data_IF_097390981445
#
_entry.id   IF_097390981445
#
_cell.length_a   1.000
_cell.length_b   1.000
_cell.length_c   1.000
_cell.angle_alpha   90.00
_cell.angle_beta   90.00
_cell.angle_gamma   90.00
#
_symmetry.space_group_name_H-M   'P 1'
#
loop_
_entity.id
_entity.type
_entity.pdbx_description
1 polymer ?
#
# COMPACT_ATOMS: atom_id res chain seq x y z
N UNK A 1 11.52 18.95 -24.54
CA UNK A 1 10.22 19.29 -23.54
C UNK A 1 10.39 19.05 -22.39
N UNK A 2 9.91 19.33 -21.26
CA UNK A 2 10.15 18.99 -20.06
C UNK A 2 9.72 17.19 -19.39
N UNK A 3 9.30 16.88 -20.31
CA UNK A 3 8.11 15.56 -20.13
C UNK A 3 9.49 14.44 -20.14
N UNK A 4 10.59 14.40 -20.43
CA UNK A 4 11.58 13.41 -20.47
C UNK A 4 12.35 12.77 -18.87
N UNK A 5 11.83 13.67 -17.88
CA UNK A 5 12.51 13.29 -16.97
C UNK A 5 10.90 12.72 -16.16
N UNK A 6 9.51 12.12 -16.56
CA UNK A 6 8.53 10.98 -15.84
C UNK A 6 9.14 10.02 -16.61
N UNK A 7 9.61 9.87 -17.65
CA UNK A 7 9.73 8.07 -17.89
C UNK A 7 10.59 7.43 -17.47
N UNK A 8 10.44 6.03 -16.51
CA UNK A 8 11.42 5.56 -16.08
C UNK A 8 12.85 5.30 -16.57
N UNK A 9 13.68 5.50 -15.37
CA UNK A 9 15.04 5.29 -16.11
C UNK A 9 15.69 3.96 -16.67
N UNK A 10 15.90 3.71 -18.13
CA UNK A 10 16.66 2.63 -18.45
C UNK A 10 17.39 1.67 -17.55
N UNK A 11 17.00 0.40 -17.81
CA UNK A 11 17.91 -0.67 -16.65
C UNK A 11 19.21 -0.39 -17.35
N UNK A 12 19.49 -0.21 -18.61
CA UNK A 12 20.95 0.28 -18.86
C UNK A 12 22.08 1.33 -17.88
N UNK A 13 20.98 2.30 -17.58
CA UNK A 13 21.58 3.34 -16.94
C UNK A 13 21.70 3.03 -15.21
N UNK A 14 20.94 2.15 -15.00
CA UNK A 14 21.36 1.70 -13.43
C UNK A 14 22.72 2.09 -13.16
N UNK A 15 23.19 2.49 -11.49
CA UNK A 15 24.17 2.99 -11.41
C UNK A 15 25.17 3.68 -11.72
N UNK A 16 25.09 4.40 -12.95
CA UNK A 16 25.51 5.32 -14.09
C UNK A 16 25.08 6.78 -13.35
N UNK A 17 23.54 6.90 -13.18
CA UNK A 17 22.71 7.70 -13.31
C UNK A 17 21.27 7.61 -11.59
N UNK A 18 21.52 9.11 -11.17
CA UNK A 18 20.98 8.80 -10.44
C UNK A 18 19.51 9.87 -10.33
N UNK A 19 18.21 9.02 -10.54
CA UNK A 19 17.28 9.82 -10.91
C UNK A 19 16.21 10.72 -9.36
N UNK A 20 16.55 12.13 -9.04
CA UNK A 20 16.11 12.65 -8.14
C UNK A 20 14.54 13.18 -8.15
N UNK A 21 14.28 12.92 -9.58
CA UNK A 21 13.12 13.46 -10.21
C UNK A 21 12.06 12.39 -9.69
N UNK A 22 12.31 10.88 -9.55
CA UNK A 22 11.16 9.72 -9.24
C UNK A 22 11.40 9.75 -7.62
N UNK A 23 10.57 9.48 -6.86
CA UNK A 23 10.05 9.04 -5.33
C UNK A 23 9.63 7.51 -5.28
N UNK A 24 9.69 7.03 -6.45
CA UNK A 24 9.58 5.43 -6.41
C UNK A 24 10.70 4.50 -6.29
N UNK A 25 11.05 3.96 -5.34
CA UNK A 25 12.51 2.89 -4.82
C UNK A 25 12.07 1.89 -6.48
N UNK A 26 13.52 1.38 -7.18
CA UNK A 26 13.40 0.10 -7.61
C UNK A 26 12.64 -1.24 -7.11
N UNK A 27 12.15 -2.08 -7.72
CA UNK A 27 11.69 -3.08 -6.88
C UNK A 27 12.13 -3.97 -6.46
N UNK A 28 12.17 -4.59 -5.41
CA UNK A 28 13.49 -5.36 -4.28
C UNK A 28 13.16 -6.29 -5.24
N UNK A 29 14.11 -7.13 -5.87
CA UNK A 29 14.11 -8.32 -6.91
C UNK A 29 15.03 -8.92 -6.00
N UNK A 30 15.14 -10.61 -5.40
CA UNK A 30 14.26 -11.66 -6.46
C UNK A 30 12.66 -11.54 -5.37
N UNK A 31 12.38 -10.55 -3.96
CA UNK A 31 11.67 -10.91 -3.07
C UNK A 31 10.47 -10.84 -3.65
N UNK A 32 9.94 -9.32 -4.63
CA UNK A 32 8.63 -8.96 -5.34
C UNK A 32 8.39 -10.17 -5.92
N UNK A 33 9.47 -10.74 -6.79
CA UNK A 33 8.83 -11.55 -7.82
C UNK A 33 8.39 -13.17 -6.60
N UNK A 34 9.26 -13.29 -6.11
CA UNK A 34 8.90 -14.65 -4.86
C UNK A 34 7.38 -14.35 -4.51
N UNK A 35 7.46 -13.45 -3.49
CA UNK A 35 5.96 -13.03 -3.15
C UNK A 35 4.70 -12.77 -3.75
N UNK A 36 5.08 -12.81 -4.69
CA UNK A 36 3.73 -12.98 -6.10
C UNK A 36 3.86 -13.90 -6.39
N UNK A 37 4.77 -14.95 -6.38
CA UNK A 37 4.72 -16.25 -6.77
C UNK A 37 3.99 -17.54 -6.11
N UNK A 38 4.06 -16.69 -4.57
CA UNK A 38 3.79 -17.76 -3.39
C UNK A 38 2.08 -17.05 -3.17
N UNK A 39 1.80 -15.76 -3.44
CA UNK A 39 0.63 -15.22 -3.51
C UNK A 39 -0.43 -15.95 -4.35
N UNK A 40 -0.08 -16.73 -5.97
CA UNK A 40 -1.04 -16.96 -6.63
C UNK A 40 -0.85 -18.95 -6.04
N UNK A 41 0.19 -19.52 -5.70
CA UNK A 41 -0.13 -20.56 -4.72
C UNK A 41 -1.07 -20.64 -3.47
N UNK A 42 -1.51 -19.34 -2.96
CA UNK A 42 -2.34 -19.55 -2.04
C UNK A 42 -3.66 -18.89 -2.33
N UNK A 43 -3.97 -18.51 -3.59
CA UNK A 43 -5.17 -17.81 -3.94
C UNK A 43 -5.94 -18.65 -4.21
N UNK A 44 -6.31 -20.19 -4.17
CA UNK A 44 -7.58 -20.33 -4.24
C UNK A 44 -8.52 -20.91 -3.45
N UNK A 45 -8.33 -21.24 -1.89
CA UNK A 45 -9.40 -20.60 -0.74
C UNK A 45 -10.27 -19.52 -0.48
N UNK A 46 -9.36 -18.14 -1.76
CA UNK A 46 -10.10 -16.88 -1.29
C UNK A 46 -11.00 -16.88 -2.94
N UNK A 47 -10.93 -17.90 -4.00
CA UNK A 47 -11.53 -17.76 -5.28
C UNK A 47 -12.85 -18.56 -4.67
N UNK A 48 -13.09 -19.84 -3.71
CA UNK A 48 -13.90 -20.76 -3.46
C UNK A 48 -15.08 -20.14 -2.59
N UNK A 49 -14.97 -18.52 -2.66
CA UNK A 49 -16.24 -17.86 -1.88
C UNK A 49 -16.66 -16.80 -2.80
N UNK A 50 -17.44 -15.71 -2.50
CA UNK A 50 -18.04 -14.44 -3.16
C UNK A 50 -16.45 -13.49 -2.95
N UNK A 51 -15.68 -13.98 -2.85
CA UNK A 51 -14.33 -13.20 -2.56
C UNK A 51 -14.41 -11.99 -2.08
N UNK A 52 -15.61 -11.51 -1.54
CA UNK A 52 -15.77 -9.92 -1.08
C UNK A 52 -15.71 -9.89 0.36
N UNK A 53 -14.30 -9.15 1.15
CA UNK A 53 -13.71 -8.42 2.21
C UNK A 53 -13.77 -7.57 2.26
N UNK A 54 -15.07 -6.83 2.50
CA UNK A 54 -15.11 -5.08 2.86
C UNK A 54 -13.97 -4.56 3.54
N UNK A 55 -13.72 -5.30 3.90
CA UNK A 55 -12.93 -4.76 5.33
C UNK A 55 -10.94 -5.11 5.27
N UNK A 56 -11.08 -5.99 4.32
CA UNK A 56 -9.83 -6.72 3.28
C UNK A 56 -9.78 -8.56 3.88
N UNK A 57 -8.48 -9.18 3.91
CA UNK A 57 -8.43 -10.43 3.69
C UNK A 57 -8.08 -10.42 5.57
N UNK A 58 -8.65 -11.65 6.14
CA UNK A 58 -8.60 -11.59 8.14
C UNK A 58 -7.05 -11.76 8.24
N UNK A 59 -6.31 -12.56 7.49
CA UNK A 59 -4.81 -13.18 7.14
C UNK A 59 -3.91 -11.57 7.17
N UNK A 60 -4.07 -10.94 6.17
CA UNK A 60 -3.72 -9.48 6.02
C UNK A 60 -3.80 -8.41 7.46
N UNK A 61 -5.36 -8.42 7.84
CA UNK A 61 -5.71 -7.47 8.60
C UNK A 61 -4.61 -8.23 10.15
N UNK A 62 -4.65 -9.19 10.45
CA UNK A 62 -3.60 -9.92 11.41
C UNK A 62 -2.40 -9.72 11.35
N UNK A 63 -1.89 -10.11 10.44
CA UNK A 63 -0.43 -9.56 9.86
C UNK A 63 -0.26 -7.42 10.21
N UNK A 64 -0.71 -7.26 9.79
CA UNK A 64 -1.03 -5.07 10.15
C UNK A 64 -1.10 -5.32 11.74
N UNK A 65 -2.43 -5.81 12.49
CA UNK A 65 -2.16 -5.88 13.91
C UNK A 65 -0.75 -6.19 14.64
N UNK A 66 -0.69 -7.58 14.14
CA UNK A 66 0.52 -7.74 15.15
C UNK A 66 2.04 -6.61 14.80
N UNK A 67 1.91 -6.18 13.42
CA UNK A 67 3.09 -5.55 13.48
C UNK A 67 3.14 -4.35 13.54
N UNK A 68 1.75 -3.48 13.92
CA UNK A 68 1.76 -2.54 15.20
C UNK A 68 1.70 -2.27 16.88
N UNK A 69 1.39 -3.62 16.77
CA UNK A 69 1.53 -4.46 18.25
C UNK A 69 2.91 -4.50 18.39
N UNK A 70 3.82 -5.23 17.87
CA UNK A 70 5.14 -4.97 17.50
C UNK A 70 6.11 -3.57 18.02
N UNK A 71 5.51 -2.93 17.19
CA UNK A 71 5.66 -1.20 17.26
C UNK A 71 5.24 -0.74 18.42
N UNK A 72 4.59 -1.42 19.72
CA UNK A 72 3.94 -1.01 20.75
C UNK A 72 3.03 -0.11 20.90
N UNK A 73 2.48 -0.37 19.73
CA UNK A 73 1.17 0.21 19.59
C UNK A 73 -0.39 -1.08 19.98
N UNK A 74 -0.73 -1.40 20.80
CA UNK A 74 -1.39 -2.58 21.13
C UNK A 74 -3.13 -2.20 19.96
N UNK A 75 -3.36 -3.27 19.02
CA UNK A 75 -3.90 -3.33 17.78
C UNK A 75 -4.74 -4.69 17.63
N UNK A 76 -6.32 -4.26 17.49
CA UNK A 76 -6.69 -5.59 17.05
C UNK A 76 -6.93 -5.61 15.69
N UNK A 77 -7.29 -7.29 14.86
CA UNK A 77 -7.14 -7.04 13.61
C UNK A 77 -9.03 -6.34 13.64
N UNK A 78 -9.84 -5.73 13.78
CA UNK A 78 -10.96 -5.71 13.76
C UNK A 78 -11.02 -4.28 13.72
N UNK A 79 -9.77 -3.33 14.19
CA UNK A 79 -9.19 -2.23 13.52
C UNK A 79 -8.76 -1.88 12.22
N UNK A 80 -8.27 -2.27 11.83
CA UNK A 80 -8.35 -2.28 10.44
C UNK A 80 -9.07 -3.09 9.29
N UNK A 81 -8.98 -1.65 8.56
CA UNK A 81 -9.26 -1.97 7.35
C UNK A 81 -8.27 -1.67 6.14
N UNK A 82 -8.46 -2.26 5.09
CA UNK A 82 -7.56 -2.47 3.72
C UNK A 82 -7.95 -1.64 2.61
N UNK A 83 -7.01 -0.73 2.66
CA UNK A 83 -7.79 -0.12 1.08
C UNK A 83 -7.41 -0.25 -0.56
N UNK A 84 -7.08 0.42 -1.28
CA UNK A 84 -7.18 0.12 -2.70
C UNK A 84 -5.26 1.54 -2.71
N UNK A 85 -4.82 1.68 -1.46
CA UNK A 85 -4.26 2.45 -1.37
C UNK A 85 -3.76 3.78 -0.77
N UNK A 86 -3.12 4.65 -0.38
CA UNK A 86 -2.80 5.49 0.92
C UNK A 86 -4.09 6.89 0.34
N UNK A 87 -4.19 6.91 -0.69
CA UNK A 87 -5.03 8.13 -0.98
C UNK A 87 -6.60 7.73 -1.06
N UNK A 88 -6.71 6.77 -0.99
CA UNK A 88 -8.44 6.11 -1.21
C UNK A 88 -8.37 5.74 0.33
N UNK A 89 -7.93 5.59 1.49
CA UNK A 89 -7.75 5.85 2.90
C UNK A 89 -7.76 7.10 3.19
N UNK A 90 -7.18 7.78 2.72
CA UNK A 90 -7.08 9.24 3.20
C UNK A 90 -8.73 10.30 3.07
N UNK A 91 -8.94 9.64 1.65
CA UNK A 91 -10.58 10.50 1.14
C UNK A 91 -11.64 9.49 2.25
N UNK A 92 -11.56 8.17 2.24
CA UNK A 92 -12.27 7.40 3.31
C UNK A 92 -12.29 8.32 4.64
N UNK A 93 -11.18 8.45 5.08
CA UNK A 93 -10.88 9.25 6.68
C UNK A 93 -11.14 10.53 6.47
N UNK A 94 -10.92 11.37 5.66
CA UNK A 94 -12.08 12.73 5.73
C UNK A 94 -13.43 12.39 5.34
N UNK A 95 -14.09 12.22 4.41
CA UNK A 95 -15.38 11.28 4.37
C UNK A 95 -16.27 11.26 5.69
N UNK A 96 -15.52 10.47 6.22
CA UNK A 96 -16.16 9.84 7.86
C UNK A 96 -16.12 10.97 8.91
N UNK A 97 -14.73 11.91 8.91
CA UNK A 97 -14.54 12.84 9.86
C UNK A 97 -14.54 14.33 9.69
N UNK A 98 -14.20 14.68 8.20
CA UNK A 98 -14.35 15.49 8.05
C UNK A 98 -15.73 16.27 7.84
N UNK A 99 -16.87 17.02 8.60
CA UNK A 99 -17.88 17.35 8.19
C UNK A 99 -17.84 18.63 7.26
N UNK A 100 -18.88 19.02 6.54
CA UNK A 100 -19.33 20.19 5.27
C UNK A 100 -18.67 21.29 5.85
N UNK A 101 -17.62 22.61 5.29
CA UNK A 101 -17.20 23.27 6.11
C UNK A 101 -15.95 23.51 6.92
N UNK A 102 -15.45 21.76 7.32
CA UNK A 102 -14.51 21.65 8.65
C UNK A 102 -13.36 22.18 7.75
N UNK A 103 -12.54 22.73 8.95
CA UNK A 103 -10.75 22.58 8.61
C UNK A 103 -10.18 22.05 8.98
N UNK A 104 -9.36 21.49 7.89
CA UNK A 104 -8.29 20.63 8.41
C UNK A 104 -6.91 21.11 8.59
N UNK A 105 -5.93 21.17 9.56
CA UNK A 105 -4.43 21.24 9.44
C UNK A 105 -3.74 20.41 9.09
N UNK A 106 -2.92 21.13 8.16
CA UNK A 106 -1.83 20.52 7.61
C UNK A 106 -0.70 21.30 7.40
N UNK A 107 0.71 20.16 7.85
CA UNK A 107 2.11 20.97 7.92
C UNK A 107 2.51 21.96 7.04
N UNK A 108 3.75 22.41 6.60
CA UNK A 108 4.16 23.05 5.64
C UNK A 108 5.57 22.73 5.46
#
# INVERSE_FOLDING_TARGET
LPARGLEPLPPESLGSMIDLGCAALPAPEPWLTRAVQGALEELPPYAHTHGDYPAGLPALRQMIADRYTALGIPTMPEQIMVTTGAMGAIDAICHLFAGRGERIAVES
#
